data_IF_783498548031
#
_entry.id   IF_783498548031
#
_cell.length_a   1.000
_cell.length_b   1.000
_cell.length_c   1.000
_cell.angle_alpha   90.00
_cell.angle_beta   90.00
_cell.angle_gamma   90.00
#
_symmetry.space_group_name_H-M   'P 1'
#
loop_
_entity.id
_entity.type
_entity.pdbx_description
1 polymer ?
#
# COMPACT_ATOMS: atom_id res chain seq x y z
N UNK A 1 5.12 -19.68 8.38
CA UNK A 1 5.60 -18.55 8.92
C UNK A 1 4.55 -17.76 8.04
N UNK A 2 3.35 -17.42 8.65
CA UNK A 2 3.13 -15.98 8.30
C UNK A 2 3.70 -15.14 8.89
N UNK A 3 4.09 -14.05 7.70
CA UNK A 3 4.71 -12.67 7.87
C UNK A 3 3.93 -11.78 8.76
N UNK A 4 4.76 -11.09 9.82
CA UNK A 4 4.31 -10.68 10.49
C UNK A 4 4.04 -9.19 10.05
N UNK A 5 3.03 -8.30 9.80
CA UNK A 5 3.06 -6.30 9.58
C UNK A 5 4.30 -5.97 10.07
N UNK A 6 4.95 -6.13 11.03
CA UNK A 6 6.03 -5.22 12.02
C UNK A 6 7.12 -5.57 10.63
N UNK A 7 7.65 -7.14 10.78
CA UNK A 7 8.07 -7.40 9.77
C UNK A 7 8.61 -6.76 8.51
N UNK A 8 7.16 -6.59 7.62
CA UNK A 8 7.04 -6.33 6.30
C UNK A 8 7.60 -4.57 6.65
N UNK A 9 6.94 -3.98 7.90
CA UNK A 9 7.68 -2.69 7.41
C UNK A 9 8.66 -2.24 8.14
N UNK A 10 9.59 -3.11 8.37
CA UNK A 10 10.84 -3.13 9.03
C UNK A 10 11.65 -3.62 7.42
N UNK A 11 11.05 -4.33 6.51
CA UNK A 11 11.39 -4.47 4.84
C UNK A 11 11.59 -3.15 4.71
N UNK A 12 10.28 -2.46 4.31
CA UNK A 12 10.16 -1.49 3.42
C UNK A 12 10.36 0.00 4.02
N UNK A 13 11.08 -0.03 5.46
CA UNK A 13 12.17 1.10 5.95
C UNK A 13 12.74 2.13 4.61
N UNK A 14 13.58 1.46 3.92
CA UNK A 14 14.60 2.28 2.92
C UNK A 14 13.37 3.09 1.97
N UNK A 15 12.46 2.87 2.09
CA UNK A 15 12.00 3.62 0.66
C UNK A 15 10.56 4.40 1.27
N UNK A 16 9.96 4.25 2.73
CA UNK A 16 9.18 5.11 3.31
C UNK A 16 9.50 6.90 3.41
N UNK A 17 10.69 6.94 3.42
CA UNK A 17 10.70 8.35 3.20
C UNK A 17 11.01 9.08 1.93
N UNK A 18 10.80 7.97 1.07
CA UNK A 18 10.42 8.47 -0.19
C UNK A 18 9.52 8.59 -1.21
N UNK A 19 8.44 9.75 -0.64
CA UNK A 19 6.83 9.62 -1.42
C UNK A 19 6.82 9.17 -3.11
N UNK A 20 8.16 9.39 -4.16
CA UNK A 20 7.57 9.04 -5.00
C UNK A 20 8.18 7.97 -5.34
N UNK A 21 8.57 7.06 -4.36
CA UNK A 21 8.51 5.46 -4.65
C UNK A 21 7.65 5.20 -4.17
N UNK A 22 6.66 5.76 -2.86
CA UNK A 22 5.45 5.27 -2.47
C UNK A 22 3.99 5.40 -3.69
N UNK A 23 4.83 6.45 -4.04
CA UNK A 23 3.54 6.67 -5.22
C UNK A 23 3.84 5.44 -6.42
N UNK A 24 4.84 5.23 -7.11
CA UNK A 24 5.03 4.55 -7.94
C UNK A 24 4.59 3.05 -7.36
N UNK A 25 4.53 2.67 -5.86
CA UNK A 25 4.08 1.39 -5.79
C UNK A 25 2.27 1.67 -5.46
N UNK A 26 1.83 2.64 -5.39
CA UNK A 26 0.43 2.71 -5.29
C UNK A 26 -0.29 2.07 -6.72
N UNK A 27 0.72 3.27 -7.73
CA UNK A 27 0.63 2.77 -9.17
C UNK A 27 0.06 1.43 -9.55
N UNK A 28 1.52 0.92 -8.97
CA UNK A 28 1.58 -0.83 -9.25
C UNK A 28 0.16 -1.77 -8.95
N UNK A 29 -0.22 -2.67 -10.08
CA UNK A 29 -1.13 -3.49 -9.91
C UNK A 29 -0.65 -5.05 -9.03
N UNK A 30 0.52 -4.88 -8.67
CA UNK A 30 1.03 -5.92 -8.08
C UNK A 30 2.40 -5.91 -7.58
N UNK A 31 2.72 -7.32 -6.74
CA UNK A 31 4.14 -7.63 -6.12
C UNK A 31 5.34 -6.99 -6.77
N UNK A 32 5.22 -7.63 -7.84
CA UNK A 32 6.24 -7.86 -9.16
C UNK A 32 6.15 -6.32 -9.72
N UNK A 33 5.37 -5.89 -10.51
CA UNK A 33 5.01 -4.49 -10.68
C UNK A 33 5.71 -3.62 -10.18
N UNK A 34 5.47 -3.85 -8.78
CA UNK A 34 5.98 -2.61 -7.49
C UNK A 34 7.47 -2.69 -7.59
N UNK A 35 8.05 -4.16 -7.80
CA UNK A 35 9.40 -4.41 -8.09
C UNK A 35 9.83 -3.64 -9.08
N UNK A 36 9.84 -4.14 -10.32
CA UNK A 36 10.23 -3.45 -11.52
C UNK A 36 9.79 -2.04 -11.66
N UNK A 37 8.87 -1.06 -11.48
CA UNK A 37 8.32 0.19 -10.97
C UNK A 37 9.63 0.93 -10.70
N UNK A 38 9.99 0.60 -9.24
CA UNK A 38 10.68 1.19 -7.88
C UNK A 38 12.35 0.53 -8.76
N UNK A 39 12.71 -0.43 -9.15
CA UNK A 39 14.09 -0.70 -9.81
C UNK A 39 14.65 0.36 -11.15
N UNK A 40 13.63 0.62 -12.18
CA UNK A 40 13.67 1.01 -13.11
C UNK A 40 13.82 2.16 -12.76
N UNK A 41 13.38 3.11 -12.02
CA UNK A 41 13.37 4.68 -11.39
C UNK A 41 14.69 4.43 -10.54
N UNK A 42 15.22 3.92 -9.11
CA UNK A 42 16.47 3.71 -8.54
C UNK A 42 17.34 3.36 -9.41
N UNK A 43 17.19 2.03 -10.33
CA UNK A 43 18.32 0.94 -10.08
C UNK A 43 18.64 0.50 -8.74
N UNK A 44 18.10 0.57 -8.09
CA UNK A 44 18.31 -0.11 -6.72
C UNK A 44 17.93 -1.01 -6.27
N UNK A 45 18.19 -2.96 -6.62
CA UNK A 45 17.49 -3.93 -5.70
C UNK A 45 17.37 -3.92 -4.67
N UNK A 46 18.30 -3.46 -3.59
CA UNK A 46 17.65 -3.24 -2.28
C UNK A 46 16.20 -2.08 -2.17
N UNK A 47 16.11 -1.12 -2.44
CA UNK A 47 15.02 -0.44 -3.10
C UNK A 47 13.67 -1.07 -3.90
N UNK A 48 13.79 -1.75 -4.80
CA UNK A 48 12.70 -2.30 -5.54
C UNK A 48 12.52 -3.41 -4.90
N UNK A 49 13.43 -4.29 -3.78
CA UNK A 49 12.85 -5.75 -2.84
C UNK A 49 12.07 -4.86 -1.70
N UNK A 50 12.60 -3.47 -1.39
CA UNK A 50 11.41 -2.59 -0.46
C UNK A 50 9.89 -2.35 -0.86
N UNK A 51 9.90 -2.06 -2.12
CA UNK A 51 8.83 -1.87 -3.14
C UNK A 51 8.02 -2.73 -3.30
N UNK A 52 8.62 -3.96 -3.65
CA UNK A 52 7.61 -4.97 -3.36
C UNK A 52 6.90 -5.79 -2.19
N UNK A 53 7.67 -5.32 -1.44
CA UNK A 53 7.81 -5.75 0.08
C UNK A 53 6.33 -4.95 0.82
N UNK A 54 6.14 -3.75 -0.06
CA UNK A 54 5.16 -2.30 0.91
C UNK A 54 3.66 -3.10 -0.26
N UNK A 55 3.77 -3.59 -1.31
CA UNK A 55 2.84 -3.82 -2.17
C UNK A 55 2.13 -5.00 -1.39
N UNK A 56 3.41 -5.68 -1.06
CA UNK A 56 2.69 -6.71 -0.20
C UNK A 56 1.98 -6.37 1.15
N UNK A 57 2.45 -5.72 1.70
CA UNK A 57 1.82 -4.75 3.03
C UNK A 57 0.46 -4.30 2.43
N UNK A 58 0.38 -3.71 1.91
CA UNK A 58 -1.05 -3.22 1.52
C UNK A 58 -1.97 -3.90 0.81
N UNK A 59 -1.62 -5.10 0.18
CA UNK A 59 -2.82 -5.90 -0.34
C UNK A 59 -2.74 -7.15 1.03
N UNK A 60 -1.76 -7.09 1.51
CA UNK A 60 -2.53 -8.27 3.48
C UNK A 60 -2.70 -7.84 4.46
N UNK A 61 -2.27 -6.49 4.51
CA UNK A 61 -2.36 -5.61 5.89
C UNK A 61 -2.66 -3.92 5.12
N UNK A 62 -3.96 -4.01 4.92
CA UNK A 62 -4.30 -2.66 4.30
C UNK A 62 -4.38 -0.95 5.53
N UNK A 63 -4.65 -1.88 6.69
CA UNK A 63 -4.56 -0.74 7.65
C UNK A 63 -2.92 -0.49 8.22
N UNK A 64 -2.51 -1.40 7.74
CA UNK A 64 -0.54 -0.97 8.85
C UNK A 64 -0.40 -0.43 7.32
N UNK A 65 -0.79 -0.61 6.35
CA UNK A 65 -0.23 0.07 5.08
C UNK A 65 -0.54 2.00 5.62
N UNK A 66 -1.91 1.92 5.38
CA UNK A 66 -2.18 3.14 5.46
C UNK A 66 -2.04 4.10 7.02
N UNK A 67 -1.29 3.55 8.03
CA UNK A 67 -0.76 3.54 8.74
C UNK A 67 0.24 4.59 8.60
N UNK A 68 1.27 3.75 7.72
CA UNK A 68 2.61 4.29 7.15
C UNK A 68 3.27 4.70 6.17
N UNK A 69 1.92 4.62 5.24
CA UNK A 69 1.91 6.02 4.25
C UNK A 69 0.56 7.00 4.32
N UNK A 70 1.25 7.98 5.47
CA UNK A 70 0.19 9.17 5.22
C UNK A 70 -1.06 9.20 4.32
N UNK A 71 -1.42 9.23 3.56
CA UNK A 71 -2.74 8.96 2.93
C UNK A 71 -3.12 10.67 3.12
N UNK A 72 -2.98 11.26 1.66
CA UNK A 72 -3.69 12.81 1.35
C UNK A 72 -4.90 12.83 1.34
N UNK A 73 -5.57 12.01 2.18
CA UNK A 73 -7.45 11.67 2.46
C UNK A 73 -7.73 12.38 3.68
N UNK A 74 -6.98 13.26 3.80
CA UNK A 74 -8.10 14.24 4.53
C UNK A 74 -9.22 14.64 3.66
N UNK A 75 -10.91 14.22 4.05
CA UNK A 75 -11.61 14.16 3.57
C UNK A 75 -11.85 12.98 2.49
N UNK A 76 -13.15 11.82 2.45
CA UNK A 76 -14.43 12.30 2.90
C UNK A 76 -15.29 11.39 4.36
N UNK A 77 -15.50 11.61 5.28
CA UNK A 77 -16.51 11.09 6.02
C UNK A 77 -17.48 11.78 5.57
N UNK A 78 -18.52 10.56 4.84
CA UNK A 78 -19.80 10.63 3.84
C UNK A 78 -20.36 10.10 5.16
N UNK A 79 -20.68 10.92 6.00
CA UNK A 79 -22.17 10.57 6.94
C UNK A 79 -23.32 9.76 6.33
N UNK A 80 -23.43 8.96 6.49
CA UNK A 80 -25.24 8.35 6.94
C UNK A 80 -26.19 8.98 5.49
N UNK A 81 -26.56 7.61 4.60
CA UNK A 81 -27.83 7.57 4.11
C UNK A 81 -28.14 6.24 3.83
N UNK A 82 -28.99 5.77 5.31
CA UNK A 82 -29.67 4.72 5.09
C UNK A 82 -31.13 4.74 4.22
N UNK A 83 -31.49 3.97 3.86
CA UNK A 83 -32.68 3.46 2.89
C UNK A 83 -32.70 1.86 2.81
N UNK A 84 -33.24 1.18 3.05
CA UNK A 84 -34.62 0.36 3.33
C UNK A 84 -35.28 0.49 2.05
N UNK A 85 -35.70 -1.10 1.51
CA UNK A 85 -36.72 -1.59 1.89
C UNK A 85 -36.18 -3.08 0.74
N UNK A 86 -36.52 -4.48 1.51
CA UNK A 86 -37.43 -5.33 1.18
C UNK A 86 -38.92 -4.78 0.07
N UNK A 87 -39.06 -5.15 -1.03
CA UNK A 87 -40.50 -6.28 -1.45
C UNK A 87 -40.26 -6.99 -2.72
N UNK A 88 -40.23 -8.38 -2.04
CA UNK A 88 -41.14 -9.46 -3.27
C UNK A 88 -42.14 -8.47 -3.99
N UNK A 89 -42.31 -9.32 -5.31
CA UNK A 89 -43.54 -9.52 -5.95
C UNK A 89 -43.45 -10.14 -7.14
#
# INVERSE_FOLDING_TARGET
>A
MARSPEEIKARCSSILNNEELISLVEKSSSPSAAYEMVFAETKDISKAKAGRWLAVLRRDYPTEYRNLVPNQTSHVSNDKAQTEKETES
#
